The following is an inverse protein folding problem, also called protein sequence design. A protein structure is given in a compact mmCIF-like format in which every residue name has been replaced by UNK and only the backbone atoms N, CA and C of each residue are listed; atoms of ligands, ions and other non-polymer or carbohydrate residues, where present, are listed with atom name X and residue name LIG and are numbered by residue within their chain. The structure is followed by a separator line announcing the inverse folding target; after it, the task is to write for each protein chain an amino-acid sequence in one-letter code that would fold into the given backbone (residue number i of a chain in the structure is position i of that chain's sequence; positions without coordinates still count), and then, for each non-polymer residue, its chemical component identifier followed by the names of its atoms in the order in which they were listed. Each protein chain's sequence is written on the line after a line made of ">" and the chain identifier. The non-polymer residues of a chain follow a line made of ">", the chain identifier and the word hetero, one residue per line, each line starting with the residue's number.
data_IF_599131216594
#
_entry.id   IF_599131216594
#
_cell.length_a   1.000
_cell.length_b   1.000
_cell.length_c   1.000
_cell.angle_alpha   90.00
_cell.angle_beta   90.00
_cell.angle_gamma   90.00
#
_symmetry.space_group_name_H-M   'P 1'
#
loop_
_entity.id
_entity.type
_entity.pdbx_description
1 polymer ?
#
# COMPACT_ATOMS: atom_id res chain seq x y z
N UNK A 1 -2.71 -18.13 -16.70
CA UNK A 1 -2.73 -16.78 -16.52
C UNK A 1 -1.87 -16.86 -18.69
N UNK A 2 -1.74 -16.06 -19.21
CA UNK A 2 -0.85 -15.64 -20.57
C UNK A 2 0.56 -15.68 -19.54
N UNK A 3 0.37 -14.25 -18.90
CA UNK A 3 1.45 -13.87 -18.05
C UNK A 3 2.40 -15.35 -17.45
N UNK A 4 1.83 -16.64 -17.24
CA UNK A 4 2.09 -17.50 -16.47
C UNK A 4 2.82 -18.49 -17.86
N UNK A 5 2.11 -18.35 -19.04
CA UNK A 5 2.55 -18.99 -20.06
C UNK A 5 4.37 -18.93 -20.35
N UNK A 6 4.28 -17.75 -20.61
CA UNK A 6 5.71 -16.58 -20.37
C UNK A 6 6.34 -16.70 -19.79
N UNK A 7 6.59 -16.70 -18.52
CA UNK A 7 7.01 -17.11 -17.63
C UNK A 7 7.77 -18.72 -17.65
N UNK A 8 6.93 -19.70 -18.29
CA UNK A 8 7.53 -20.80 -18.51
C UNK A 8 8.14 -21.39 -19.95
N UNK A 9 8.45 -20.21 -20.81
CA UNK A 9 8.79 -20.12 -22.57
C UNK A 9 8.04 -21.34 -23.23
N UNK A 10 6.57 -21.38 -22.69
CA UNK A 10 6.13 -21.89 -23.92
C UNK A 10 5.70 -21.31 -25.08
N UNK A 11 6.07 -21.81 -26.38
CA UNK A 11 5.91 -21.62 -27.65
C UNK A 11 3.93 -21.28 -28.16
N UNK A 12 4.16 -19.84 -27.66
CA UNK A 12 2.14 -19.20 -27.70
C UNK A 12 1.98 -18.84 -29.21
N UNK A 13 1.27 -19.60 -29.62
CA UNK A 13 0.54 -19.23 -30.66
C UNK A 13 -0.50 -18.58 -31.02
N UNK A 14 -0.80 -17.55 -31.19
CA UNK A 14 -2.39 -16.93 -31.40
C UNK A 14 -3.12 -17.23 -32.51
N UNK A 15 -4.15 -17.57 -32.78
CA UNK A 15 -5.20 -18.01 -33.62
C UNK A 15 -6.01 -17.12 -33.62
N UNK A 16 -6.00 -15.92 -35.18
CA UNK A 16 -7.38 -15.13 -34.94
C UNK A 16 -8.19 -15.56 -34.82
N UNK A 17 -9.58 -15.91 -34.58
CA UNK A 17 -10.53 -16.23 -34.09
C UNK A 17 -11.79 -15.14 -34.62
N UNK A 18 -12.26 -15.04 -35.55
CA UNK A 18 -12.93 -13.94 -35.96
C UNK A 18 -14.66 -14.42 -35.18
N UNK A 19 -14.87 -13.24 -34.26
CA UNK A 19 -15.92 -13.68 -33.58
C UNK A 19 -17.64 -12.72 -34.16
N UNK A 20 -18.54 -13.32 -34.38
CA UNK A 20 -19.22 -12.82 -35.09
C UNK A 20 -19.64 -11.23 -34.72
N UNK A 21 -20.47 -10.21 -35.56
CA UNK A 21 -20.83 -9.07 -34.83
C UNK A 21 -21.40 -8.55 -33.82
N UNK A 22 -21.49 -7.69 -33.19
CA UNK A 22 -22.05 -7.08 -31.87
C UNK A 22 -23.58 -7.17 -31.71
N UNK A 23 -23.92 -7.96 -31.29
CA UNK A 23 -25.64 -7.88 -31.24
C UNK A 23 -26.18 -7.78 -30.29
N UNK A 24 -25.77 -7.45 -29.15
CA UNK A 24 -26.28 -6.91 -28.21
C UNK A 24 -25.28 -5.43 -27.01
N UNK A 25 -25.60 -5.17 -26.71
CA UNK A 25 -25.40 -3.63 -25.80
C UNK A 25 -24.91 -4.14 -24.40
N UNK A 26 -23.89 -4.16 -24.23
CA UNK A 26 -22.95 -5.66 -22.55
C UNK A 26 -23.49 -4.36 -21.36
N UNK A 27 -24.79 -5.30 -20.45
CA UNK A 27 -25.08 -4.72 -19.56
C UNK A 27 -24.26 -5.33 -17.98
N UNK A 28 -22.80 -5.42 -18.74
CA UNK A 28 -21.65 -6.14 -18.03
C UNK A 28 -20.94 -4.48 -17.10
N UNK A 29 -21.40 -3.27 -16.86
CA UNK A 29 -20.17 -2.46 -16.53
C UNK A 29 -21.64 -1.16 -16.45
N UNK A 30 -22.25 -1.26 -15.42
CA UNK A 30 -23.65 -0.50 -14.75
C UNK A 30 -22.73 0.71 -13.71
N UNK A 31 -21.30 0.31 -13.54
CA UNK A 31 -20.62 1.78 -12.70
C UNK A 31 -19.08 1.45 -13.08
N UNK A 32 -18.35 2.35 -14.24
CA UNK A 32 -16.97 2.58 -14.21
C UNK A 32 -16.46 3.08 -12.69
N UNK A 33 -17.17 3.78 -12.42
CA UNK A 33 -16.58 4.45 -10.56
C UNK A 33 -16.54 3.24 -9.60
N UNK A 34 -17.15 2.17 -9.53
CA UNK A 34 -17.06 1.10 -8.43
C UNK A 34 -15.94 0.63 -8.97
N UNK A 35 -15.54 -0.36 -10.09
CA UNK A 35 -14.54 -1.14 -10.41
C UNK A 35 -13.25 -0.17 -10.30
N UNK A 36 -12.73 0.84 -10.70
CA UNK A 36 -11.79 2.18 -10.41
C UNK A 36 -11.47 2.18 -9.25
N UNK A 37 -12.96 2.16 -7.89
CA UNK A 37 -12.50 1.94 -6.52
C UNK A 37 -11.72 1.01 -5.77
N UNK A 38 -12.51 -0.50 -6.58
CA UNK A 38 -12.00 -1.30 -6.39
C UNK A 38 -10.29 -1.65 -6.92
N UNK A 39 -10.18 -1.43 -7.79
CA UNK A 39 -9.12 -1.04 -8.28
C UNK A 39 -7.89 -0.40 -7.73
N UNK A 40 -8.26 0.56 -6.82
CA UNK A 40 -7.81 1.58 -6.70
C UNK A 40 -7.40 1.10 -4.83
N UNK A 41 -8.50 0.35 -4.51
CA UNK A 41 -8.59 0.02 -2.79
C UNK A 41 -7.07 -0.85 -3.23
N UNK A 42 -7.06 -1.98 -3.92
CA UNK A 42 -6.26 -3.43 -4.46
C UNK A 42 -5.05 -2.68 -4.44
N UNK A 43 -4.60 -1.49 -5.24
CA UNK A 43 -3.17 -0.69 -5.52
C UNK A 43 -2.77 -0.44 -4.22
N UNK A 44 -3.49 0.45 -3.42
CA UNK A 44 -3.43 1.24 -2.20
C UNK A 44 -3.13 -0.17 -1.45
N UNK A 45 -3.75 -1.13 -1.25
CA UNK A 45 -3.14 -2.24 -0.39
C UNK A 45 -1.88 -2.80 -0.35
N UNK A 46 -1.79 -3.37 -1.48
CA UNK A 46 -0.44 -3.85 -2.22
C UNK A 46 0.58 -2.63 -1.93
N UNK A 47 0.55 -1.32 -2.25
CA UNK A 47 1.64 -0.73 -1.51
C UNK A 47 1.54 -0.27 -0.20
N UNK A 48 0.77 -0.29 0.58
CA UNK A 48 0.69 -0.38 2.12
C UNK A 48 1.43 -1.67 2.57
N UNK A 49 1.29 -2.68 2.08
CA UNK A 49 2.05 -4.25 2.35
C UNK A 49 3.46 -4.08 1.99
N UNK A 50 3.89 -3.58 0.44
CA UNK A 50 5.52 -3.50 0.39
C UNK A 50 5.59 -2.50 0.92
N UNK A 51 5.48 -1.36 0.77
CA UNK A 51 6.14 0.23 1.01
C UNK A 51 5.48 1.00 2.47
N UNK A 52 5.15 0.67 3.39
CA UNK A 52 4.28 1.50 4.10
C UNK A 52 4.35 2.32 4.75
N UNK A 53 6.03 3.09 5.01
CA UNK A 53 6.87 3.99 5.44
C UNK A 53 6.59 5.02 4.22
N UNK A 54 6.56 4.80 2.78
CA UNK A 54 6.84 5.25 2.03
C UNK A 54 5.11 6.09 1.60
N UNK A 55 4.22 5.39 1.65
CA UNK A 55 2.88 5.56 1.69
C UNK A 55 2.54 6.60 2.67
N UNK A 56 2.43 6.71 3.73
CA UNK A 56 2.12 7.21 5.29
C UNK A 56 2.87 8.57 5.28
N UNK A 57 4.15 7.86 5.24
CA UNK A 57 5.39 8.52 5.51
C UNK A 57 5.36 10.10 4.15
N UNK A 58 4.65 9.80 3.04
CA UNK A 58 4.50 11.01 2.04
C UNK A 58 2.76 11.57 2.08
N UNK A 59 1.88 11.33 2.41
CA UNK A 59 0.80 11.41 3.27
C UNK A 59 0.96 12.58 4.41
N UNK A 60 1.36 11.83 5.05
CA UNK A 60 1.86 12.27 6.78
C UNK A 60 2.99 13.58 6.47
N UNK A 61 4.05 13.67 5.20
CA UNK A 61 5.19 15.00 5.06
C UNK A 61 4.05 16.10 4.63
N UNK A 62 3.59 15.36 3.81
CA UNK A 62 2.52 16.44 2.72
C UNK A 62 1.24 17.10 4.08
N UNK A 63 0.55 17.08 4.54
CA UNK A 63 -0.29 17.39 6.01
C UNK A 63 0.90 18.29 7.17
N UNK A 64 1.90 17.53 7.46
CA UNK A 64 2.75 18.23 8.41
C UNK A 64 3.22 19.82 7.04
N UNK A 65 3.91 19.01 6.10
CA UNK A 65 4.24 20.64 5.27
C UNK A 65 3.70 21.59 5.21
N UNK A 66 2.08 21.13 4.95
CA UNK A 66 0.88 22.21 4.77
C UNK A 66 0.82 23.25 6.36
N UNK A 67 0.42 22.57 7.07
CA UNK A 67 1.09 22.68 8.32
C UNK A 67 1.59 23.70 8.82
N UNK A 68 2.77 23.10 8.25
CA UNK A 68 4.59 24.17 9.02
C UNK A 68 4.25 25.52 8.16
N UNK A 69 4.11 25.80 6.40
CA UNK A 69 3.99 27.24 5.80
C UNK A 69 2.78 27.54 6.30
N UNK A 70 1.17 26.93 6.52
CA UNK A 70 0.47 27.72 7.13
C UNK A 70 0.90 28.26 8.90
N UNK A 71 1.30 27.83 9.61
CA UNK A 71 2.12 28.14 10.79
C UNK A 71 2.72 29.32 10.93
N UNK A 72 4.08 28.90 10.01
CA UNK A 72 4.91 29.77 9.75
C UNK A 72 4.58 31.74 8.77
N UNK A 73 3.42 31.02 8.29
CA UNK A 73 2.95 32.15 7.64
C UNK A 73 2.50 33.11 8.83
N UNK A 74 1.57 32.64 9.92
CA UNK A 74 0.85 33.24 10.97
C UNK A 74 2.02 33.90 12.00
N UNK A 75 3.19 32.85 11.78
CA UNK A 75 4.19 33.51 12.65
C UNK A 75 4.61 34.98 12.80
N UNK A 76 4.71 35.28 11.24
CA UNK A 76 5.19 36.33 10.63
C UNK A 76 3.85 37.55 10.77
N UNK A 77 2.31 36.95 10.44
CA UNK A 77 1.55 37.89 10.94
C UNK A 77 1.47 37.95 12.43
N UNK A 78 1.93 37.79 13.40
CA UNK A 78 2.06 37.77 14.73
C UNK A 78 3.11 38.97 15.13
N UNK A 79 4.59 38.76 14.47
CA UNK A 79 5.56 39.35 14.87
C UNK A 79 5.32 41.02 13.85
N UNK A 80 4.46 40.99 13.05
CA UNK A 80 4.19 42.03 12.62
C UNK A 80 3.02 43.04 13.17
N UNK A 81 2.15 42.24 14.64
CA UNK A 81 1.42 43.13 15.38
C UNK A 81 0.02 42.74 14.86
N UNK A 82 -0.52 41.74 13.98
CA UNK A 82 -1.49 41.75 13.31
C UNK A 82 -1.90 40.65 13.94
N UNK A 83 -1.88 40.04 15.27
CA UNK A 83 -2.12 38.49 15.24
C UNK A 83 -3.60 37.99 15.63
N UNK A 84 -4.17 39.43 15.98
CA UNK A 84 -5.81 39.01 16.74
C UNK A 84 -6.33 38.31 15.57
N UNK A 85 -6.63 38.84 14.37
CA UNK A 85 -7.38 38.13 13.20
C UNK A 85 -7.28 37.15 13.32
N UNK A 86 -6.31 35.88 13.28
CA UNK A 86 -5.96 34.92 13.17
C UNK A 86 -5.69 33.59 13.59
N UNK A 87 -6.73 33.45 15.16
CA UNK A 87 -6.74 32.69 15.44
C UNK A 87 -7.00 31.15 14.95
N UNK A 88 -7.84 31.28 13.80
CA UNK A 88 -8.36 30.10 13.00
C UNK A 88 -7.48 29.58 12.25
N UNK A 89 -6.60 30.24 11.67
CA UNK A 89 -5.46 29.72 10.90
C UNK A 89 -4.30 29.09 12.05
N UNK A 90 -4.26 29.46 12.99
CA UNK A 90 -3.50 29.20 13.91
C UNK A 90 -3.64 27.62 14.42
N UNK A 91 -5.47 27.60 14.92
CA UNK A 91 -5.87 26.28 15.27
C UNK A 91 -5.75 25.21 13.98
N UNK A 92 -6.02 25.41 12.89
CA UNK A 92 -5.96 25.06 11.38
C UNK A 92 -4.46 24.59 11.61
N UNK A 93 -3.22 25.51 11.31
CA UNK A 93 -1.95 24.58 11.34
C UNK A 93 -1.37 23.78 12.43
N UNK A 94 -2.00 24.07 13.82
CA UNK A 94 -1.53 23.41 15.32
C UNK A 94 -2.02 21.53 14.39
N UNK A 95 -3.96 21.43 14.15
CA UNK A 95 -4.31 20.47 14.15
C UNK A 95 -3.47 19.67 12.49
N UNK A 96 -3.06 20.41 11.09
CA UNK A 96 -2.26 20.30 10.67
C UNK A 96 -1.16 19.57 11.04
N UNK A 97 -0.11 19.81 12.13
CA UNK A 97 1.05 19.71 12.44
C UNK A 97 0.47 18.18 13.04
N UNK A 98 -0.13 18.28 14.21
CA UNK A 98 -0.79 17.28 15.06
C UNK A 98 -0.99 16.06 13.99
N UNK A 99 -1.97 16.30 13.14
CA UNK A 99 -1.85 15.21 12.08
C UNK A 99 -1.43 14.81 11.46
N UNK A 100 -0.42 15.29 11.04
CA UNK A 100 0.83 14.52 9.85
C UNK A 100 1.93 14.14 11.05
N UNK A 101 2.06 14.93 12.27
CA UNK A 101 2.78 13.92 13.00
C UNK A 101 2.50 12.63 13.45
N UNK A 102 1.17 12.68 13.67
CA UNK A 102 0.52 11.44 14.14
C UNK A 102 0.29 10.41 13.05
N UNK A 103 0.27 10.82 11.77
CA UNK A 103 0.64 10.01 10.49
C UNK A 103 1.81 9.27 9.88
N UNK A 104 2.90 10.51 10.23
CA UNK A 104 4.55 10.31 10.24
C UNK A 104 4.57 8.84 11.28
N UNK A 105 4.65 8.97 12.59
CA UNK A 105 4.46 8.25 13.40
C UNK A 105 3.83 6.65 13.32
N UNK A 106 2.56 6.96 12.58
CA UNK A 106 1.89 5.53 11.77
C UNK A 106 2.76 4.87 10.92
N UNK A 107 3.12 5.72 9.70
CA UNK A 107 4.19 5.06 8.88
C UNK A 107 5.11 4.36 9.59
N UNK A 108 6.10 5.11 10.52
CA UNK A 108 6.96 4.49 11.06
C UNK A 108 6.38 2.94 11.69
N UNK A 109 5.27 2.77 12.38
CA UNK A 109 4.70 1.65 13.47
C UNK A 109 4.67 0.68 12.13
N UNK A 110 3.68 1.52 10.55
CA UNK A 110 3.41 0.41 9.65
C UNK A 110 4.75 -0.13 9.49
N UNK A 111 5.97 0.55 9.25
CA UNK A 111 6.78 -0.49 8.43
C UNK A 111 8.05 -1.30 9.41
N UNK A 112 7.45 -1.35 10.97
CA UNK A 112 7.90 -2.59 11.73
C UNK A 112 7.33 -3.38 11.63
N UNK A 113 5.92 -2.94 11.52
CA UNK A 113 4.77 -4.18 11.65
C UNK A 113 5.07 -5.35 10.31
N UNK A 114 5.38 -4.62 8.71
CA UNK A 114 5.21 -5.23 8.30
C UNK A 114 7.02 -5.99 7.96
N UNK A 115 7.92 -5.65 8.38
CA UNK A 115 8.97 -6.31 8.45
C UNK A 115 9.01 -7.59 9.25
N UNK A 116 8.32 -7.05 11.16
CA UNK A 116 7.67 -8.37 11.75
C UNK A 116 7.42 -9.38 11.06
N UNK A 117 6.05 -8.90 10.05
CA UNK A 117 5.33 -10.08 9.56
C UNK A 117 5.89 -10.85 8.48
N UNK A 118 7.19 -10.34 7.91
CA UNK A 118 8.09 -10.81 6.95
C UNK A 118 9.53 -11.72 7.75
N UNK A 119 9.54 -11.70 8.88
CA UNK A 119 10.44 -12.27 9.47
C UNK A 119 9.63 -13.49 10.23
N UNK A 120 8.21 -13.61 10.47
CA UNK A 120 7.09 -14.77 10.87
C UNK A 120 7.22 -15.51 9.31
N UNK A 121 7.07 -14.87 9.06
CA UNK A 121 6.63 -15.88 7.72
C UNK A 121 8.20 -16.52 7.15
N UNK A 122 9.70 -15.98 7.05
CA UNK A 122 10.86 -16.62 7.42
C UNK A 122 10.82 -17.61 8.49
N UNK A 123 10.43 -17.57 9.48
CA UNK A 123 10.31 -18.32 10.58
C UNK A 123 9.44 -19.49 10.32
N UNK A 124 8.12 -19.45 9.47
CA UNK A 124 7.76 -20.17 9.53
C UNK A 124 8.07 -21.07 8.16
N UNK A 125 8.77 -20.80 7.62
CA UNK A 125 9.25 -21.02 6.46
C UNK A 125 10.17 -22.05 6.19
N UNK A 126 11.39 -21.60 7.64
CA UNK A 126 12.47 -22.40 8.07
C UNK A 126 11.58 -23.70 8.83
N UNK A 127 10.76 -23.63 9.78
CA UNK A 127 10.16 -24.59 10.60
C UNK A 127 9.19 -25.78 9.69
N UNK A 128 8.72 -25.41 8.21
CA UNK A 128 8.24 -26.27 7.75
C UNK A 128 8.96 -27.58 6.55
N UNK A 129 10.63 -26.62 6.39
CA UNK A 129 11.71 -26.98 5.67
C UNK A 129 12.31 -28.26 6.82
N UNK A 130 12.21 -27.59 7.72
CA UNK A 130 12.80 -28.89 8.87
C UNK A 130 12.01 -29.79 9.73
N UNK A 131 10.83 -29.59 9.46
CA UNK A 131 9.81 -30.97 9.64
C UNK A 131 9.43 -31.53 8.24
N UNK A 132 9.86 -31.11 6.97
CA UNK A 132 9.69 -31.67 6.01
C UNK A 132 10.97 -32.75 5.96
N UNK A 133 12.37 -32.35 6.20
CA UNK A 133 13.55 -32.98 6.11
C UNK A 133 13.89 -34.04 7.29
N UNK A 134 12.61 -33.81 8.33
CA UNK A 134 13.09 -34.91 9.69
C UNK A 134 12.07 -35.95 9.03
N UNK A 135 10.81 -35.36 8.24
CA UNK A 135 9.86 -36.88 7.58
C UNK A 135 10.50 -37.62 6.55
N UNK A 136 11.60 -37.02 5.57
CA UNK A 136 12.46 -38.39 4.80
C UNK A 136 13.27 -38.77 5.38
N UNK A 137 14.02 -38.21 6.37
CA UNK A 137 14.97 -39.09 7.61
C UNK A 137 14.42 -40.21 8.02
N UNK A 138 13.25 -40.32 8.68
CA UNK A 138 12.87 -41.37 9.01
C UNK A 138 11.96 -42.21 7.95
N UNK A 139 11.46 -41.81 6.84
CA UNK A 139 11.11 -42.33 5.68
C UNK A 139 12.34 -43.33 4.97
N UNK A 140 13.24 -42.84 5.24
CA UNK A 140 14.56 -43.48 4.56
C UNK A 140 15.23 -44.22 5.70
N UNK A 141 15.07 -44.37 6.92
CA UNK A 141 15.25 -45.52 8.09
C UNK A 141 14.22 -46.66 8.17
N UNK A 142 13.00 -46.71 7.78
CA UNK A 142 12.28 -47.61 7.60
C UNK A 142 12.32 -48.28 6.62
N UNK A 143 12.75 -48.21 5.47
CA UNK A 143 13.18 -48.86 4.09
C UNK A 143 14.55 -49.43 3.72
N UNK A 144 15.21 -48.85 5.14
CA UNK A 144 16.59 -49.59 5.16
C UNK A 144 16.77 -50.99 6.08
#
# INVERSE_FOLDING_TARGET
>A
TIIQAGQKNMSITSVPVRVNGDLRPSRLVKSIPSYIKRSIVTIVRIFIIYRPFRFFGTIGAVLFGAGFLIGMRFLWHYIEGNGDGHIQSLILAALLLGLGFQTLLIAVVADLLAANRKLIEDVRFKMMLMSHNENTDLGSRENG
#
